data_IF_735085947799
#
_entry.id   IF_735085947799
#
_cell.length_a   1.000
_cell.length_b   1.000
_cell.length_c   1.000
_cell.angle_alpha   90.00
_cell.angle_beta   90.00
_cell.angle_gamma   90.00
#
_symmetry.space_group_name_H-M   'P 1'
#
loop_
_entity.id
_entity.type
_entity.pdbx_description
1 polymer ?
#
# COMPACT_ATOMS: atom_id res chain seq x y z
N UNK A 1 -21.94 32.90 -53.55
CA UNK A 1 -21.52 32.43 -52.19
C UNK A 1 -20.12 32.68 -52.67
N UNK A 2 -19.60 34.30 -52.47
CA UNK A 2 -18.32 35.29 -52.33
C UNK A 2 -17.38 34.22 -50.82
N UNK A 3 -16.48 33.89 -50.70
CA UNK A 3 -16.37 32.84 -49.53
C UNK A 3 -14.58 34.56 -49.17
N UNK A 4 -15.06 35.18 -48.48
CA UNK A 4 -14.31 36.87 -47.51
C UNK A 4 -13.48 36.04 -46.82
N UNK A 5 -12.56 36.12 -46.27
CA UNK A 5 -11.73 36.11 -45.08
C UNK A 5 -11.05 37.79 -44.97
N UNK A 6 -11.02 38.20 -43.99
CA UNK A 6 -10.54 39.57 -43.55
C UNK A 6 -8.33 38.97 -43.68
N UNK A 7 -7.83 39.84 -43.62
CA UNK A 7 -6.28 40.03 -43.88
C UNK A 7 -6.07 39.48 -42.57
N UNK A 8 -6.80 39.93 -41.29
CA UNK A 8 -6.75 39.79 -40.24
C UNK A 8 -6.66 38.31 -39.92
N UNK A 9 -7.35 37.40 -40.47
CA UNK A 9 -7.44 35.79 -40.41
C UNK A 9 -6.37 35.02 -40.96
N UNK A 10 -5.47 35.80 -41.85
CA UNK A 10 -4.42 35.28 -42.20
C UNK A 10 -2.89 36.02 -41.09
N UNK A 11 -2.63 36.93 -40.37
CA UNK A 11 -2.02 36.92 -39.52
C UNK A 11 -2.04 36.97 -37.79
N UNK A 12 -3.65 36.72 -37.45
CA UNK A 12 -3.67 36.84 -36.02
C UNK A 12 -2.94 35.27 -35.58
N UNK A 13 -2.50 33.95 -36.14
CA UNK A 13 -2.08 32.87 -35.99
C UNK A 13 -3.15 31.69 -35.33
N UNK A 14 -4.71 32.61 -35.78
CA UNK A 14 -5.34 31.57 -35.18
C UNK A 14 -6.90 31.62 -35.86
N UNK A 15 -7.29 30.65 -36.58
CA UNK A 15 -8.62 30.93 -37.34
C UNK A 15 -9.97 30.62 -36.74
N UNK A 16 -11.31 31.55 -36.42
CA UNK A 16 -11.96 31.31 -35.96
C UNK A 16 -12.48 30.04 -35.82
N UNK A 17 -13.55 29.29 -34.79
CA UNK A 17 -14.23 28.33 -35.05
C UNK A 17 -15.56 28.40 -36.21
N UNK A 18 -15.91 29.75 -36.05
CA UNK A 18 -17.18 30.32 -37.09
C UNK A 18 -16.65 29.82 -38.36
N UNK A 19 -14.90 30.05 -38.70
CA UNK A 19 -14.20 30.00 -39.91
C UNK A 19 -14.15 28.45 -40.52
N UNK A 20 -14.14 27.20 -39.90
CA UNK A 20 -13.49 26.14 -40.18
C UNK A 20 -12.25 26.07 -38.85
N UNK A 21 -11.80 26.82 -38.08
CA UNK A 21 -10.67 26.91 -37.29
C UNK A 21 -10.75 26.50 -36.16
N UNK A 22 -9.75 26.68 -35.75
CA UNK A 22 -9.58 26.27 -33.92
C UNK A 22 -9.93 27.17 -33.13
N UNK A 23 -9.95 28.61 -33.59
CA UNK A 23 -10.13 29.95 -32.78
C UNK A 23 -8.67 29.88 -31.75
N UNK A 24 -7.98 29.03 -32.03
CA UNK A 24 -6.75 28.97 -30.97
C UNK A 24 -5.31 28.80 -31.63
N UNK A 25 -4.27 28.91 -30.92
CA UNK A 25 -3.02 28.77 -31.27
C UNK A 25 -2.41 27.58 -30.46
N UNK A 26 -2.98 27.69 -29.30
CA UNK A 26 -2.55 26.35 -28.46
C UNK A 26 -3.37 25.37 -28.63
N UNK A 27 -3.19 24.14 -28.61
CA UNK A 27 -3.50 23.02 -28.99
C UNK A 27 -4.41 22.53 -27.52
N UNK A 28 -4.50 23.20 -26.33
CA UNK A 28 -5.23 22.56 -25.16
C UNK A 28 -6.26 23.79 -25.47
N UNK A 29 -6.32 24.89 -26.11
CA UNK A 29 -7.37 25.93 -26.30
C UNK A 29 -8.08 25.71 -27.72
N UNK A 30 -7.57 25.08 -28.56
CA UNK A 30 -7.95 24.87 -30.05
C UNK A 30 -9.00 23.28 -29.55
N UNK A 31 -9.08 22.42 -28.48
CA UNK A 31 -9.51 21.67 -28.18
C UNK A 31 -10.68 21.77 -27.60
N UNK A 32 -11.05 22.81 -26.08
CA UNK A 32 -11.55 22.99 -25.52
C UNK A 32 -12.73 24.00 -26.15
N UNK A 33 -12.12 24.66 -27.43
CA UNK A 33 -12.88 25.62 -28.35
C UNK A 33 -14.30 24.91 -29.46
N UNK A 34 -13.27 22.97 -29.57
CA UNK A 34 -14.20 22.29 -30.20
C UNK A 34 -14.92 21.45 -29.29
N UNK A 35 -15.09 21.76 -28.08
CA UNK A 35 -15.40 20.82 -27.25
C UNK A 35 -14.58 19.47 -26.65
N UNK A 36 -13.93 19.34 -26.98
CA UNK A 36 -13.11 17.81 -26.88
C UNK A 36 -12.49 17.88 -25.69
N UNK A 37 -12.55 16.95 -24.89
CA UNK A 37 -12.05 16.46 -23.51
C UNK A 37 -10.85 16.18 -24.46
N UNK A 38 -9.43 16.57 -23.12
CA UNK A 38 -8.05 16.24 -22.96
C UNK A 38 -7.64 14.78 -22.03
N UNK A 39 -6.72 14.49 -22.09
CA UNK A 39 -6.47 13.53 -21.22
C UNK A 39 -5.70 13.90 -20.02
N UNK A 40 -5.57 15.17 -20.16
CA UNK A 40 -4.86 16.19 -19.06
C UNK A 40 -6.05 16.55 -18.60
N UNK A 41 -7.06 16.96 -19.23
CA UNK A 41 -9.11 16.90 -18.41
C UNK A 41 -9.25 15.92 -17.36
N UNK A 42 -8.68 14.47 -18.10
CA UNK A 42 -9.53 13.06 -17.49
C UNK A 42 -8.55 12.57 -16.43
N UNK A 43 -7.03 12.77 -16.31
CA UNK A 43 -6.08 11.95 -15.75
C UNK A 43 -5.23 12.89 -15.40
N UNK A 44 -4.92 13.76 -14.81
CA UNK A 44 -3.82 14.81 -15.00
C UNK A 44 -2.61 14.35 -14.60
N UNK A 45 -1.37 14.85 -14.28
CA UNK A 45 -0.29 13.97 -13.66
C UNK A 45 -0.40 14.11 -12.64
N UNK A 46 0.14 12.57 -12.00
CA UNK A 46 -0.51 12.75 -10.65
C UNK A 46 -1.77 12.00 -10.42
N UNK A 47 -2.66 11.44 -11.07
CA UNK A 47 -3.66 10.73 -11.29
C UNK A 47 -3.33 9.30 -11.32
N UNK A 48 -4.18 8.60 -10.37
CA UNK A 48 -3.78 7.06 -10.51
C UNK A 48 -5.35 6.78 -10.99
N UNK A 49 -4.77 5.48 -11.71
CA UNK A 49 -5.74 4.27 -12.73
C UNK A 49 -5.61 3.23 -12.53
N UNK A 50 -7.38 2.53 -12.08
CA UNK A 50 -7.28 1.08 -11.49
C UNK A 50 -7.98 0.61 -12.89
N UNK A 51 -7.26 -1.02 -12.98
CA UNK A 51 -7.52 -2.05 -14.18
C UNK A 51 -7.48 -3.13 -13.95
N UNK A 52 -8.59 -4.64 -14.08
CA UNK A 52 -8.26 -5.70 -14.02
C UNK A 52 -7.44 -6.14 -15.22
N UNK A 53 -7.38 -5.11 -16.58
CA UNK A 53 -6.48 -5.48 -16.76
C UNK A 53 -4.74 -5.18 -17.11
N UNK A 54 -3.96 -5.65 -16.90
CA UNK A 54 -2.60 -5.42 -17.26
C UNK A 54 -1.73 -4.33 -18.18
N UNK A 55 -2.55 -4.12 -19.03
CA UNK A 55 -2.21 -3.25 -20.35
C UNK A 55 -2.24 -1.70 -19.62
N UNK A 56 -1.22 -1.52 -20.35
CA UNK A 56 -0.39 0.15 -19.33
C UNK A 56 -1.23 1.05 -19.99
N UNK A 57 -1.52 1.93 -19.15
CA UNK A 57 -2.41 3.17 -19.72
C UNK A 57 -2.12 3.87 -20.66
N UNK A 58 -0.41 4.05 -20.45
CA UNK A 58 0.29 4.30 -21.59
C UNK A 58 -0.56 4.57 -23.37
N UNK A 59 -0.62 2.86 -23.42
CA UNK A 59 -1.27 2.20 -24.59
C UNK A 59 -2.69 2.61 -25.16
N UNK A 60 -3.53 3.31 -24.01
CA UNK A 60 -5.36 3.52 -23.93
C UNK A 60 -4.98 5.05 -24.32
N UNK A 61 -4.69 6.04 -23.75
CA UNK A 61 -4.07 6.97 -23.57
C UNK A 61 -3.04 7.99 -23.84
N UNK A 62 -2.12 7.45 -23.90
CA UNK A 62 -0.71 8.27 -24.21
C UNK A 62 -0.39 8.61 -22.98
N UNK A 63 0.53 9.14 -22.71
CA UNK A 63 1.40 9.80 -21.59
C UNK A 63 2.29 8.64 -20.67
N UNK A 64 3.02 9.24 -19.91
CA UNK A 64 3.78 8.42 -19.06
C UNK A 64 3.60 7.97 -17.79
N UNK A 65 3.53 6.70 -17.10
CA UNK A 65 2.75 5.67 -16.25
C UNK A 65 3.61 5.11 -15.30
N UNK A 66 3.81 4.74 -14.02
CA UNK A 66 4.49 4.16 -13.57
C UNK A 66 3.72 3.20 -12.85
N UNK A 67 3.79 1.92 -12.96
CA UNK A 67 3.18 0.82 -12.18
C UNK A 67 3.27 0.95 -10.95
N UNK A 68 2.37 0.55 -9.99
CA UNK A 68 2.38 0.60 -8.22
C UNK A 68 1.98 -0.95 -7.91
N UNK A 69 2.91 -1.48 -7.82
CA UNK A 69 2.72 -2.90 -7.13
C UNK A 69 2.82 -2.96 -5.48
N UNK A 70 2.66 -4.27 -4.81
CA UNK A 70 2.95 -4.55 -3.72
C UNK A 70 2.75 -4.22 -2.86
N UNK A 71 1.60 -3.26 -2.56
CA UNK A 71 0.91 -2.12 -1.88
C UNK A 71 -0.32 -1.80 -2.20
N UNK A 72 -1.12 -1.70 -0.62
CA UNK A 72 -2.59 -0.75 -0.98
C UNK A 72 -2.17 0.64 -1.23
N UNK A 73 -3.45 1.20 -1.41
CA UNK A 73 -3.54 2.96 -1.37
C UNK A 73 -3.84 3.10 0.00
N UNK A 74 -2.56 4.61 0.63
CA UNK A 74 -2.93 4.93 1.89
C UNK A 74 -3.29 6.28 1.71
N UNK A 75 -4.33 6.70 2.27
CA UNK A 75 -4.82 8.41 2.19
C UNK A 75 -3.83 8.85 3.23
N UNK A 76 -3.00 9.49 2.32
CA UNK A 76 -2.04 11.28 2.71
C UNK A 76 -2.78 11.90 3.56
N UNK A 77 -2.34 12.36 5.06
CA UNK A 77 -2.72 12.85 5.92
C UNK A 77 -1.95 14.55 5.35
N UNK A 78 -1.10 14.02 4.60
CA UNK A 78 -0.18 15.56 4.32
C UNK A 78 0.87 15.78 2.99
N UNK A 79 0.85 16.77 2.52
CA UNK A 79 1.74 16.49 1.11
C UNK A 79 2.91 15.80 1.61
N UNK A 80 3.43 16.01 2.92
CA UNK A 80 5.03 15.23 2.86
C UNK A 80 4.61 13.98 3.46
N UNK A 81 3.52 13.33 3.15
CA UNK A 81 3.21 11.98 3.48
C UNK A 81 3.18 11.49 1.71
N UNK A 82 3.11 12.34 0.18
CA UNK A 82 3.07 11.82 -0.27
C UNK A 82 4.37 11.00 -1.22
N UNK A 83 4.00 9.42 -1.55
CA UNK A 83 5.15 8.65 -1.92
C UNK A 83 5.81 7.61 -0.95
N UNK A 84 5.17 7.56 0.54
CA UNK A 84 5.40 6.98 1.49
C UNK A 84 5.51 5.73 1.42
N UNK A 85 6.03 5.02 1.59
CA UNK A 85 5.91 3.27 1.44
C UNK A 85 5.79 2.61 2.98
N UNK A 86 5.25 1.98 3.21
CA UNK A 86 5.36 0.88 4.49
C UNK A 86 4.06 -0.22 4.93
N UNK A 87 4.16 -1.13 5.53
CA UNK A 87 3.35 -2.10 5.92
C UNK A 87 4.53 -3.28 6.00
N UNK A 88 3.39 -4.33 6.29
CA UNK A 88 4.12 -5.51 6.05
C UNK A 88 3.40 -6.70 5.58
N UNK A 89 3.65 -7.57 4.99
CA UNK A 89 2.64 -8.42 4.21
C UNK A 89 2.53 -9.91 5.40
N UNK A 90 3.78 -10.22 6.50
CA UNK A 90 3.52 -10.93 7.38
C UNK A 90 4.44 -10.16 8.35
N UNK A 91 3.75 -10.74 9.77
CA UNK A 91 4.59 -10.22 11.09
C UNK A 91 5.09 -11.53 12.05
N UNK A 92 6.56 -11.51 12.31
CA UNK A 92 6.94 -11.93 13.35
C UNK A 92 6.79 -11.44 14.65
N UNK A 93 5.89 -12.01 15.83
CA UNK A 93 6.42 -11.59 17.14
C UNK A 93 7.43 -11.70 18.12
N UNK A 94 7.47 -9.97 18.33
CA UNK A 94 8.77 -10.05 19.32
C UNK A 94 8.02 -10.41 20.84
N UNK A 95 9.30 -10.53 21.68
CA UNK A 95 8.99 -10.58 23.08
C UNK A 95 8.16 -9.29 23.55
N UNK A 96 8.45 -8.05 23.16
CA UNK A 96 7.67 -7.15 23.72
C UNK A 96 6.56 -6.74 22.90
N UNK A 97 6.22 -7.68 22.04
CA UNK A 97 4.58 -7.59 21.42
C UNK A 97 3.60 -8.77 22.57
N UNK A 98 4.19 -9.60 23.52
CA UNK A 98 3.60 -10.57 24.12
C UNK A 98 2.97 -9.54 25.60
N UNK A 99 2.13 -9.77 25.57
CA UNK A 99 1.46 -8.92 27.40
C UNK A 99 1.72 -9.67 28.24
N UNK A 100 1.89 -9.31 29.18
CA UNK A 100 2.63 -9.61 30.67
C UNK A 100 1.23 -10.93 31.30
N UNK A 101 2.39 -11.58 31.75
CA UNK A 101 1.51 -13.11 31.93
C UNK A 101 1.86 -14.09 32.72
N UNK A 102 1.51 -15.14 33.44
CA UNK A 102 2.06 -15.55 34.80
C UNK A 102 1.54 -17.25 34.69
N UNK A 103 2.44 -17.68 35.27
CA UNK A 103 2.44 -19.75 35.13
C UNK A 103 2.58 -19.58 36.28
N UNK A 104 1.08 -20.81 36.72
CA UNK A 104 1.72 -21.69 37.85
C UNK A 104 1.56 -23.15 37.81
N UNK A 105 2.77 -23.39 38.46
CA UNK A 105 3.15 -24.87 38.67
C UNK A 105 2.87 -25.39 39.83
N UNK A 106 2.08 -26.40 39.97
CA UNK A 106 1.61 -27.31 40.86
C UNK A 106 2.80 -28.47 41.08
N UNK A 107 3.64 -28.80 41.86
CA UNK A 107 4.46 -30.07 42.12
C UNK A 107 3.30 -30.84 43.57
N UNK A 108 3.45 -32.07 42.63
CA UNK A 108 2.36 -32.92 44.67
C UNK A 108 4.52 -33.93 44.59
N UNK A 109 4.28 -33.32 45.91
CA UNK A 109 5.56 -35.25 46.50
C UNK A 109 4.51 -35.96 46.86
N UNK A 110 5.30 -37.52 46.46
CA UNK A 110 4.78 -38.56 47.45
C UNK A 110 6.14 -38.93 48.58
N UNK A 111 5.42 -38.84 49.78
CA UNK A 111 6.46 -38.85 50.77
C UNK A 111 6.17 -40.47 50.73
N UNK A 112 7.97 -41.19 50.65
CA UNK A 112 8.20 -42.55 50.82
C UNK A 112 8.27 -42.71 52.24
N UNK A 113 7.86 -43.52 53.00
CA UNK A 113 7.86 -43.72 54.63
C UNK A 113 9.02 -44.88 54.27
N UNK A 114 9.90 -45.50 54.15
CA UNK A 114 10.73 -46.38 54.40
C UNK A 114 12.28 -46.15 54.44
N UNK A 115 12.73 -46.58 55.77
CA UNK A 115 14.65 -46.38 55.56
C UNK A 115 15.13 -46.91 55.07
N UNK A 116 15.95 -46.59 53.58
CA UNK A 116 17.29 -46.81 53.49
C UNK A 116 17.75 -45.85 51.92
N UNK A 117 17.93 -45.13 51.63
CA UNK A 117 18.95 -44.45 51.07
C UNK A 117 18.73 -44.22 49.59
N UNK A 118 17.26 -43.46 49.05
CA UNK A 118 16.54 -43.07 47.91
C UNK A 118 16.18 -41.74 48.94
N UNK A 119 17.10 -40.62 49.05
CA UNK A 119 16.36 -39.07 48.72
C UNK A 119 16.03 -38.83 47.46
N UNK A 120 14.52 -39.31 47.32
CA UNK A 120 13.99 -38.88 46.06
C UNK A 120 13.91 -36.92 46.05
N UNK A 121 14.76 -36.68 45.50
CA UNK A 121 14.96 -34.92 45.69
C UNK A 121 13.89 -34.33 45.74
N UNK A 122 14.22 -34.27 47.01
CA UNK A 122 13.19 -32.93 47.77
C UNK A 122 13.36 -31.58 46.97
N UNK A 123 11.78 -31.07 46.66
CA UNK A 123 12.25 -29.41 45.88
C UNK A 123 12.64 -29.09 47.06
N UNK A 124 13.82 -28.51 47.25
CA UNK A 124 14.64 -28.37 48.18
C UNK A 124 14.26 -26.91 48.24
N UNK A 125 13.70 -26.28 49.69
CA UNK A 125 14.20 -24.95 49.99
C UNK A 125 14.62 -25.10 51.47
N UNK A 126 15.91 -25.33 51.78
CA UNK A 126 16.34 -24.50 52.86
C UNK A 126 17.93 -23.61 51.94
N UNK A 127 16.81 -22.90 50.85
CA UNK A 127 17.17 -21.72 49.80
C UNK A 127 17.69 -23.23 48.18
N UNK A 128 17.03 -23.23 47.53
CA UNK A 128 17.00 -24.35 46.49
C UNK A 128 15.86 -23.68 45.63
N UNK A 129 15.67 -22.73 44.83
CA UNK A 129 14.88 -22.08 44.00
C UNK A 129 15.13 -22.35 42.74
N UNK A 130 14.46 -23.85 42.83
CA UNK A 130 14.39 -24.34 41.05
C UNK A 130 13.13 -23.50 40.33
N UNK A 131 13.19 -22.52 39.77
CA UNK A 131 12.41 -22.48 38.97
C UNK A 131 12.02 -23.06 37.82
N UNK A 132 10.84 -23.87 38.10
CA UNK A 132 10.28 -24.87 37.45
C UNK A 132 9.40 -23.99 36.75
N UNK A 133 10.85 -23.48 35.17
CA UNK A 133 10.34 -23.01 33.95
C UNK A 133 9.83 -23.41 32.91
N UNK A 134 8.41 -23.43 32.47
CA UNK A 134 7.83 -24.19 31.35
C UNK A 134 8.90 -24.28 30.48
N UNK A 135 8.56 -24.98 29.79
CA UNK A 135 9.50 -25.48 28.12
C UNK A 135 9.30 -24.36 27.48
N UNK A 136 9.96 -23.75 26.57
CA UNK A 136 9.15 -22.70 25.43
C UNK A 136 8.43 -23.11 24.51
N UNK A 137 7.17 -22.80 24.51
CA UNK A 137 5.85 -23.56 23.50
C UNK A 137 5.85 -21.77 22.29
N UNK A 138 5.27 -22.32 21.31
CA UNK A 138 5.49 -21.33 20.12
C UNK A 138 7.06 -21.85 18.77
N UNK A 139 6.54 -21.44 17.48
CA UNK A 139 7.35 -21.33 16.61
C UNK A 139 8.43 -20.31 15.87
N UNK A 140 7.96 -18.96 16.84
CA UNK A 140 8.23 -17.79 16.53
C UNK A 140 8.46 -17.47 14.83
N UNK A 141 7.18 -18.29 14.18
CA UNK A 141 7.21 -18.05 13.04
C UNK A 141 6.26 -17.06 12.34
N UNK A 142 6.73 -15.83 11.14
CA UNK A 142 5.34 -15.11 10.83
C UNK A 142 4.29 -15.90 10.65
N UNK A 143 3.58 -14.51 10.91
CA UNK A 143 1.71 -15.22 10.21
C UNK A 143 1.42 -14.01 9.47
N UNK A 144 0.24 -14.39 8.37
CA UNK A 144 -0.34 -13.70 7.84
C UNK A 144 -0.73 -12.32 8.55
N UNK A 145 -0.48 -11.24 7.60
CA UNK A 145 -0.83 -9.78 8.37
C UNK A 145 -1.80 -9.07 7.05
N UNK A 146 -2.31 -9.82 5.92
CA UNK A 146 -2.52 -9.17 4.55
C UNK A 146 -4.28 -9.52 4.77
N UNK A 147 -5.65 -8.50 5.28
CA UNK A 147 -6.67 -8.92 5.43
C UNK A 147 -7.34 -9.61 3.47
N UNK A 148 -8.53 -9.95 3.49
CA UNK A 148 -8.97 -10.77 2.09
C UNK A 148 -8.95 -9.61 1.74
N UNK A 149 -8.39 -9.65 -0.03
CA UNK A 149 -8.03 -8.30 -0.60
C UNK A 149 -8.32 -9.26 -1.97
N UNK A 150 -8.42 -7.78 -3.38
CA UNK A 150 -8.59 -8.46 -4.42
C UNK A 150 -7.73 -7.71 -5.06
N UNK A 151 -6.55 -8.33 -5.64
CA UNK A 151 -5.82 -7.55 -7.10
C UNK A 151 -6.15 -7.29 -8.10
N UNK A 152 -5.92 -6.17 -8.41
CA UNK A 152 -6.09 -5.12 -9.46
C UNK A 152 -4.32 -4.34 -10.10
N UNK A 153 -4.46 -3.80 -11.16
CA UNK A 153 -3.62 -3.67 -11.87
C UNK A 153 -3.74 -1.72 -11.14
N UNK A 154 -2.42 -1.47 -11.01
CA UNK A 154 -2.40 0.32 -10.79
C UNK A 154 -1.28 0.64 -11.35
N UNK A 155 -1.42 2.49 -11.84
CA UNK A 155 -0.66 2.90 -12.65
C UNK A 155 -0.79 4.52 -12.00
N UNK A 156 0.35 5.29 -11.49
CA UNK A 156 0.36 6.50 -11.90
C UNK A 156 0.80 7.13 -12.74
N UNK A 157 -0.25 8.43 -13.35
CA UNK A 157 0.60 9.54 -14.33
C UNK A 157 1.59 10.05 -14.26
N UNK A 158 2.89 10.11 -15.02
CA UNK A 158 4.08 10.80 -14.94
C UNK A 158 4.56 11.71 -15.56
N UNK A 159 3.97 12.05 -16.80
CA UNK A 159 4.00 13.20 -17.66
C UNK A 159 2.25 12.68 -18.64
#
# INVERSE_FOLDING_TARGET
MVHEHSAVDITSGALPVMYGGTGADKAKEARLNLGAVGMDDVYPVGSIYLSYNSTSPATLFGGSWTRISSRFLYAAASASEIGNTGGAATVTLTTAQIPSHTHAVKGTSAEVSGSAGAVCETWPDKTNNRNGVTLATGGGGAHENMPPYLSVYMWRRTA
#
